data_IF_325604478821
#
_entry.id   IF_325604478821
#
_cell.length_a   1.000
_cell.length_b   1.000
_cell.length_c   1.000
_cell.angle_alpha   90.00
_cell.angle_beta   90.00
_cell.angle_gamma   90.00
#
_symmetry.space_group_name_H-M   'P 1'
#
loop_
_entity.id
_entity.type
_entity.pdbx_description
1 polymer ?
#
# COMPACT_ATOMS: atom_id res chain seq x y z
N UNK A 1 -11.10 -13.32 42.77
CA UNK A 1 -10.41 -13.00 41.87
C UNK A 1 -10.87 -13.69 40.01
N UNK A 2 -11.74 -12.66 39.83
CA UNK A 2 -12.53 -12.58 38.15
C UNK A 2 -11.20 -12.53 37.28
N UNK A 3 -11.73 -13.92 36.47
CA UNK A 3 -10.56 -14.03 35.38
C UNK A 3 -11.77 -13.46 34.15
N UNK A 4 -11.48 -12.99 33.61
CA UNK A 4 -12.33 -12.21 32.43
C UNK A 4 -11.23 -12.79 31.00
N UNK A 5 -12.12 -13.40 29.97
CA UNK A 5 -11.01 -14.42 29.26
C UNK A 5 -10.89 -13.65 27.83
N UNK A 6 -11.93 -12.52 27.59
CA UNK A 6 -11.82 -11.73 26.39
C UNK A 6 -10.30 -11.56 26.35
N UNK A 7 -9.45 -11.53 25.58
CA UNK A 7 -7.93 -11.16 24.57
C UNK A 7 -8.32 -10.03 24.19
N UNK A 8 -8.33 -8.34 24.36
CA UNK A 8 -8.24 -7.39 23.60
C UNK A 8 -6.92 -8.12 22.27
N UNK A 9 -7.86 -7.53 20.88
CA UNK A 9 -6.97 -8.20 20.09
C UNK A 9 -7.01 -6.66 18.90
N UNK A 10 -5.59 -6.36 18.89
CA UNK A 10 -5.38 -5.52 17.79
C UNK A 10 -4.22 -4.98 17.78
N UNK A 11 -3.48 -4.46 15.96
CA UNK A 11 -2.59 -4.57 15.18
C UNK A 11 -2.00 -2.80 15.12
N UNK A 12 -0.85 -2.46 14.84
CA UNK A 12 -0.12 -1.33 14.27
C UNK A 12 0.79 -1.68 13.62
N UNK A 13 1.15 0.17 12.89
CA UNK A 13 2.62 -0.76 12.32
C UNK A 13 3.87 -0.24 12.79
N UNK A 14 5.35 -0.48 12.64
CA UNK A 14 6.53 -0.55 13.67
C UNK A 14 5.93 0.91 14.08
N UNK A 15 6.44 1.62 13.04
CA UNK A 15 6.68 3.41 13.36
C UNK A 15 5.92 3.85 13.95
N UNK A 16 4.25 3.79 14.11
CA UNK A 16 2.85 3.80 15.00
C UNK A 16 2.99 3.80 16.48
N UNK A 17 2.69 4.93 17.18
CA UNK A 17 2.53 5.50 18.10
C UNK A 17 1.02 5.77 18.86
N UNK A 18 0.90 5.47 20.05
CA UNK A 18 -0.80 5.72 20.23
C UNK A 18 -1.18 5.04 21.64
N UNK A 19 -1.85 5.72 22.65
CA UNK A 19 -2.16 5.55 23.69
C UNK A 19 -3.58 4.50 23.52
N UNK A 20 -3.71 3.90 24.34
CA UNK A 20 -5.06 2.65 24.50
C UNK A 20 -5.35 2.45 25.85
N UNK A 21 -6.81 2.95 26.09
CA UNK A 21 -7.04 3.26 27.61
C UNK A 21 -7.71 1.61 27.72
N UNK A 22 -7.32 1.59 28.99
CA UNK A 22 -8.14 -0.20 29.35
C UNK A 22 -9.26 0.22 30.58
N UNK A 23 -10.50 0.02 30.46
CA UNK A 23 -11.37 0.58 31.74
C UNK A 23 -11.56 -0.71 33.01
N UNK A 24 -11.30 -0.74 33.95
CA UNK A 24 -11.42 -2.00 34.84
C UNK A 24 -12.77 -1.63 35.40
N UNK A 25 -13.51 -0.59 35.28
CA UNK A 25 -14.84 0.52 36.38
C UNK A 25 -15.72 -0.91 36.41
N UNK A 26 -16.05 -1.83 35.86
CA UNK A 26 -17.25 -2.65 36.39
C UNK A 26 -16.82 -4.10 36.86
N UNK A 27 -15.32 -3.95 36.74
CA UNK A 27 -14.66 -5.28 37.86
C UNK A 27 -13.99 -4.69 39.53
N UNK A 28 -14.09 -3.28 39.17
CA UNK A 28 -13.49 -2.41 40.32
C UNK A 28 -14.56 -3.00 41.41
N UNK A 29 -14.61 -3.22 42.50
CA UNK A 29 -15.37 -3.27 44.02
C UNK A 29 -15.82 -1.58 44.56
N UNK A 30 -16.85 -1.62 44.04
CA UNK A 30 -17.78 -0.34 44.71
C UNK A 30 -16.82 0.56 45.48
N UNK A 31 -16.20 1.93 45.10
CA UNK A 31 -15.40 2.39 45.62
C UNK A 31 -13.98 2.30 45.82
N UNK A 32 -13.62 1.15 45.25
CA UNK A 32 -12.07 1.04 45.06
C UNK A 32 -11.79 1.64 43.45
N UNK A 33 -10.35 2.09 43.47
CA UNK A 33 -9.57 2.67 42.85
C UNK A 33 -8.35 2.02 42.40
N UNK A 34 -7.37 1.74 41.19
CA UNK A 34 -6.39 1.33 40.33
C UNK A 34 -5.33 2.89 40.95
N UNK A 35 -4.34 1.96 41.77
CA UNK A 35 -3.08 2.66 42.70
C UNK A 35 -1.65 2.62 41.41
N UNK A 36 -1.01 1.25 40.90
CA UNK A 36 -0.64 1.15 40.62
C UNK A 36 -0.65 0.34 39.00
N UNK A 37 -0.25 -0.33 37.84
CA UNK A 37 0.01 -0.75 36.56
C UNK A 37 1.12 -1.30 36.54
N UNK A 38 1.22 -2.55 36.26
CA UNK A 38 2.76 -3.31 35.39
C UNK A 38 2.27 -3.64 34.20
N UNK A 39 3.17 -3.58 33.07
CA UNK A 39 2.59 -4.07 31.89
C UNK A 39 3.95 -5.20 31.40
N UNK A 40 3.64 -6.18 31.16
CA UNK A 40 4.66 -6.73 30.67
C UNK A 40 4.07 -7.33 29.44
N UNK A 41 5.60 -7.52 27.98
CA UNK A 41 5.11 -8.25 26.62
C UNK A 41 5.73 -8.92 26.29
N UNK A 42 5.43 -9.94 25.90
CA UNK A 42 6.37 -11.42 24.97
C UNK A 42 6.53 -10.99 23.32
N UNK A 43 7.23 -11.74 23.20
CA UNK A 43 7.06 -11.82 21.64
C UNK A 43 7.13 -13.46 21.35
N UNK A 44 6.76 -14.24 19.96
CA UNK A 44 6.39 -15.09 19.90
C UNK A 44 7.66 -16.22 20.29
N UNK A 45 8.72 -16.14 20.88
CA UNK A 45 9.56 -16.84 21.32
C UNK A 45 9.55 -17.22 22.65
N UNK A 46 8.87 -15.79 23.01
CA UNK A 46 8.48 -15.62 25.05
C UNK A 46 9.30 -14.58 25.32
N UNK A 47 10.03 -14.42 24.19
CA UNK A 47 11.31 -13.07 25.04
C UNK A 47 10.41 -11.75 25.64
N UNK A 48 10.74 -11.56 26.84
CA UNK A 48 10.32 -10.12 27.60
C UNK A 48 11.27 -9.15 26.25
N UNK A 49 10.16 -7.95 26.01
CA UNK A 49 10.66 -7.02 24.91
C UNK A 49 9.55 -5.64 25.64
N UNK A 50 9.13 -5.54 27.05
CA UNK A 50 8.24 -4.94 26.84
C UNK A 50 8.58 -3.27 26.99
N UNK A 51 10.18 -2.97 26.87
CA UNK A 51 10.67 -1.56 26.55
C UNK A 51 11.01 -0.88 25.11
N UNK A 52 10.62 -2.22 24.40
CA UNK A 52 10.81 -2.01 23.19
C UNK A 52 8.97 -1.53 22.41
N UNK A 53 8.51 -2.05 23.08
CA UNK A 53 6.50 -2.24 22.82
C UNK A 53 6.03 -0.57 23.69
N UNK A 54 6.43 -0.60 24.70
CA UNK A 54 5.46 0.23 25.69
C UNK A 54 6.20 1.70 26.14
N UNK A 55 6.35 2.43 25.88
CA UNK A 55 6.64 3.77 25.94
C UNK A 55 6.34 4.67 27.46
N UNK A 56 4.90 4.34 27.92
CA UNK A 56 4.30 4.74 28.78
C UNK A 56 2.74 4.16 29.32
N UNK A 57 3.30 3.85 30.76
CA UNK A 57 1.90 3.02 31.33
C UNK A 57 1.55 4.33 32.36
N UNK A 58 0.17 4.96 32.47
CA UNK A 58 -0.44 5.63 33.37
C UNK A 58 -1.44 5.54 33.83
N UNK A 59 -1.77 5.37 35.06
CA UNK A 59 -3.21 4.93 35.80
C UNK A 59 -3.60 6.08 36.18
N UNK A 60 -5.12 6.19 36.15
CA UNK A 60 -6.34 6.67 36.71
C UNK A 60 -6.97 5.69 37.87
N UNK A 61 -8.00 6.48 38.55
CA UNK A 61 -8.93 5.89 38.97
C UNK A 61 -9.66 4.66 39.03
N UNK A 62 -10.01 4.16 37.47
CA UNK A 62 -10.80 3.16 37.08
C UNK A 62 -9.74 2.54 35.98
N UNK A 63 -9.13 3.49 34.95
CA UNK A 63 -8.62 3.17 33.66
C UNK A 63 -6.73 3.07 33.32
N UNK A 64 -6.55 1.85 32.86
CA UNK A 64 -4.81 2.08 32.68
C UNK A 64 -4.74 2.61 31.47
N UNK A 65 -3.80 3.56 31.01
CA UNK A 65 -3.65 4.06 29.89
C UNK A 65 -2.15 3.49 29.13
N UNK A 66 -2.24 2.16 28.42
CA UNK A 66 -0.75 2.05 27.69
C UNK A 66 -0.44 2.52 26.31
N UNK A 67 0.90 3.79 26.39
CA UNK A 67 1.38 4.38 25.55
C UNK A 67 2.13 3.10 24.40
N UNK A 68 1.27 2.82 23.43
CA UNK A 68 2.47 1.72 22.37
C UNK A 68 3.31 2.42 21.62
N UNK A 69 4.39 1.63 21.11
CA UNK A 69 5.39 2.21 20.41
C UNK A 69 6.20 0.58 19.38
N UNK A 70 6.82 1.33 18.75
CA UNK A 70 8.69 0.16 17.65
C UNK A 70 7.71 -1.07 17.89
N UNK A 71 8.22 -2.15 17.89
CA UNK A 71 7.87 -3.49 17.53
C UNK A 71 8.72 -3.86 16.31
N UNK A 72 8.71 -5.24 15.79
CA UNK A 72 9.33 -5.86 14.77
C UNK A 72 8.63 -6.41 13.95
N UNK A 73 8.10 -5.98 12.22
CA UNK A 73 7.69 -6.40 11.06
C UNK A 73 7.40 -7.35 11.18
N UNK A 74 6.09 -7.93 11.07
CA UNK A 74 5.38 -9.31 10.97
C UNK A 74 5.57 -9.90 12.17
N UNK A 75 5.37 -9.64 13.46
CA UNK A 75 5.81 -10.42 14.37
C UNK A 75 4.68 -10.07 15.25
N UNK A 76 3.64 -10.94 15.84
CA UNK A 76 2.72 -11.08 17.03
C UNK A 76 3.13 -11.00 18.34
N UNK A 77 2.73 -9.83 19.54
CA UNK A 77 3.21 -9.84 20.79
C UNK A 77 1.80 -10.06 21.58
N UNK A 78 2.27 -10.89 22.82
CA UNK A 78 1.01 -10.75 24.12
C UNK A 78 1.88 -10.10 25.06
N UNK A 79 0.99 -9.22 25.12
CA UNK A 79 0.68 -8.09 26.39
C UNK A 79 -0.03 -8.48 27.38
N UNK A 80 0.17 -8.45 28.45
CA UNK A 80 0.08 -9.01 30.21
C UNK A 80 -0.48 -7.31 30.58
N UNK A 81 -1.46 -6.61 31.11
CA UNK A 81 -1.87 -6.13 31.56
C UNK A 81 -1.91 -5.79 33.37
N UNK A 82 -1.51 -5.84 34.52
CA UNK A 82 -2.05 -5.83 35.36
C UNK A 82 -2.20 -4.60 36.05
N UNK A 83 -3.51 -4.26 36.69
CA UNK A 83 -3.62 -3.11 37.49
C UNK A 83 -3.51 -3.76 39.26
N UNK A 84 -3.45 -3.02 40.20
CA UNK A 84 -3.60 -2.88 41.90
C UNK A 84 -4.27 -2.26 42.43
N UNK A 85 -5.87 -2.22 43.05
CA UNK A 85 -6.57 -1.87 43.58
C UNK A 85 -5.78 -0.65 44.87
N UNK A 86 -6.76 -0.26 45.23
CA UNK A 86 -6.92 0.18 46.98
C UNK A 86 -6.79 -1.06 47.83
N UNK A 87 -7.79 -1.69 47.32
CA UNK A 87 -7.71 -2.43 48.37
C UNK A 87 -6.76 -4.03 48.07
N UNK A 88 -5.66 -3.81 47.28
CA UNK A 88 -4.62 -4.87 47.04
C UNK A 88 -5.33 -5.82 45.91
N UNK A 89 -6.21 -5.81 45.20
CA UNK A 89 -6.84 -6.75 44.62
C UNK A 89 -6.03 -6.53 43.30
N UNK A 90 -5.60 -7.85 42.52
CA UNK A 90 -4.87 -7.38 41.59
C UNK A 90 -6.04 -7.86 40.10
N UNK A 91 -6.31 -7.26 39.25
CA UNK A 91 -7.14 -7.22 38.08
C UNK A 91 -5.90 -7.30 37.02
N UNK A 92 -6.45 -8.57 36.03
CA UNK A 92 -5.20 -8.86 34.71
C UNK A 92 -6.35 -8.73 33.57
N UNK A 93 -5.71 -8.10 32.50
CA UNK A 93 -6.23 -8.06 31.26
C UNK A 93 -4.87 -8.42 29.89
N UNK A 94 -5.10 -9.45 29.26
CA UNK A 94 -4.59 -9.73 27.95
C UNK A 94 -4.68 -8.94 26.73
N UNK A 95 -3.76 -9.00 26.10
CA UNK A 95 -3.91 -8.28 24.61
C UNK A 95 -2.91 -8.62 23.69
N UNK A 96 -2.97 -9.20 22.75
CA UNK A 96 -2.50 -9.67 21.68
C UNK A 96 -2.34 -8.39 20.57
N UNK A 97 -1.34 -8.00 20.47
CA UNK A 97 -0.61 -6.48 19.22
C UNK A 97 0.07 -7.30 18.22
N UNK A 98 -0.52 -7.45 16.88
CA UNK A 98 0.29 -7.63 15.93
C UNK A 98 0.82 -6.51 15.24
N UNK A 99 2.29 -6.50 14.31
CA UNK A 99 3.01 -5.26 14.35
C UNK A 99 3.26 -5.14 12.56
N UNK A 100 2.55 -5.23 12.32
CA UNK A 100 2.46 -4.54 10.32
C UNK A 100 3.60 -3.96 10.14
N UNK A 101 4.52 -4.38 9.15
CA UNK A 101 5.50 -4.34 8.27
C UNK A 101 5.16 -2.47 7.57
N UNK A 102 5.91 -1.79 7.19
CA UNK A 102 6.00 -0.47 6.28
C UNK A 102 5.94 -0.61 5.00
N UNK A 103 4.78 -0.30 4.33
CA UNK A 103 4.53 -0.52 2.76
C UNK A 103 5.05 0.27 2.01
N UNK A 104 5.71 -0.42 1.02
CA UNK A 104 5.96 0.86 0.04
C UNK A 104 5.50 0.49 -0.88
N UNK A 105 4.99 1.58 -1.86
CA UNK A 105 4.26 1.39 -3.02
C UNK A 105 5.53 1.54 -3.94
N UNK A 106 5.39 0.47 -5.32
CA UNK A 106 6.22 -0.01 -6.10
C UNK A 106 5.97 0.78 -7.44
N UNK A 107 5.78 1.79 -8.15
CA UNK A 107 4.83 2.32 -8.95
C UNK A 107 5.90 1.88 -10.42
N UNK A 108 7.39 1.21 -10.38
CA UNK A 108 8.02 0.90 -11.53
C UNK A 108 6.86 0.15 -12.70
N UNK A 109 6.62 0.66 -13.89
CA UNK A 109 6.04 0.51 -14.81
C UNK A 109 6.51 -0.93 -14.82
N UNK A 110 6.33 -2.29 -15.91
CA UNK A 110 6.67 -3.24 -16.42
C UNK A 110 7.91 -4.15 -15.31
N UNK A 111 7.99 -3.40 -13.89
CA UNK A 111 8.76 -4.18 -13.03
C UNK A 111 7.63 -5.36 -12.30
N UNK A 112 8.78 -6.57 -12.12
CA UNK A 112 8.36 -7.71 -11.53
C UNK A 112 8.02 -7.35 -9.60
N UNK A 113 8.12 -6.33 -9.00
CA UNK A 113 7.52 -6.46 -7.98
C UNK A 113 6.71 -5.08 -7.50
N UNK A 114 6.19 -4.74 -9.03
CA UNK A 114 5.53 -3.29 -9.08
C UNK A 114 3.44 -3.71 -8.78
N UNK A 115 3.46 -3.11 -7.86
CA UNK A 115 2.48 -2.99 -6.61
C UNK A 115 1.21 -1.68 -6.41
N UNK A 116 1.34 -1.46 -7.31
CA UNK A 116 0.62 0.32 -7.24
C UNK A 116 1.36 1.02 -8.87
N UNK A 117 -0.03 2.46 -9.52
CA UNK A 117 -0.04 2.84 -10.40
C UNK A 117 0.40 4.36 -10.21
N UNK A 118 0.18 4.84 -9.09
CA UNK A 118 0.40 5.41 -8.29
C UNK A 118 1.34 5.95 -6.73
N UNK A 119 1.77 6.99 -6.63
CA UNK A 119 2.44 7.17 -5.71
C UNK A 119 1.59 7.91 -4.49
N UNK A 120 1.93 7.45 -3.08
CA UNK A 120 0.79 8.25 -2.17
C UNK A 120 0.04 9.59 -2.43
N UNK A 121 1.78 10.28 -2.84
CA UNK A 121 1.16 11.85 -3.08
C UNK A 121 0.53 11.91 -4.25
N UNK A 122 0.26 11.01 -5.36
CA UNK A 122 -0.56 11.56 -6.78
C UNK A 122 -1.97 11.04 -6.20
N UNK A 123 -1.50 10.21 -5.44
CA UNK A 123 -3.48 9.62 -5.22
C UNK A 123 -3.87 11.04 -3.96
N UNK A 124 -3.09 11.54 -2.95
CA UNK A 124 -3.45 12.62 -2.27
C UNK A 124 -4.00 13.56 -2.97
N UNK A 125 -2.84 14.00 -4.07
CA UNK A 125 -3.50 15.33 -4.70
C UNK A 125 -3.81 15.14 -5.99
N UNK A 126 -4.46 14.05 -6.32
CA UNK A 126 -5.95 13.72 -7.14
C UNK A 126 -6.87 13.73 -6.80
N UNK A 127 -7.40 13.54 -5.28
CA UNK A 127 -8.53 13.11 -4.22
C UNK A 127 -8.74 15.02 -3.67
N UNK A 128 -7.74 15.50 -3.06
CA UNK A 128 -7.44 17.16 -3.19
C UNK A 128 -7.81 17.83 -4.15
N UNK A 129 -7.35 17.77 -5.11
CA UNK A 129 -7.59 18.64 -6.45
C UNK A 129 -9.55 18.07 -7.54
N UNK A 130 -10.04 17.34 -6.86
CA UNK A 130 -11.19 16.85 -7.37
C UNK A 130 -12.11 16.78 -6.65
N UNK A 131 -11.94 16.61 -5.76
CA UNK A 131 -13.34 16.63 -4.26
C UNK A 131 -12.76 17.41 -3.49
N UNK A 132 -11.55 18.01 -2.82
CA UNK A 132 -11.48 19.11 -2.23
C UNK A 132 -11.02 18.56 -0.79
N UNK A 133 -11.69 17.80 0.07
CA UNK A 133 -11.73 17.36 0.84
C UNK A 133 -12.46 16.14 1.33
N UNK A 134 -12.35 14.50 2.02
CA UNK A 134 -12.72 13.41 1.85
C UNK A 134 -13.10 13.07 3.34
N UNK A 135 -13.84 12.82 3.89
CA UNK A 135 -13.87 12.88 5.35
C UNK A 135 -13.53 10.97 5.52
N UNK A 136 -13.29 10.11 4.97
CA UNK A 136 -13.06 8.75 4.79
C UNK A 136 -11.64 8.62 4.29
N UNK A 137 -10.83 9.44 3.81
CA UNK A 137 -9.58 9.20 2.56
C UNK A 137 -8.80 10.11 4.06
N UNK A 138 -8.94 11.25 4.20
CA UNK A 138 -7.85 12.44 4.84
C UNK A 138 -7.57 11.56 6.43
N UNK A 139 -9.02 10.56 7.27
CA UNK A 139 -8.85 10.29 8.37
C UNK A 139 -8.22 8.83 8.56
N UNK A 140 -8.09 8.44 7.08
CA UNK A 140 -6.91 7.15 6.74
C UNK A 140 -5.32 7.09 7.41
N UNK A 141 -4.47 6.24 7.96
CA UNK A 141 -3.47 6.25 8.14
C UNK A 141 -2.64 6.21 7.27
N UNK A 142 -1.37 6.69 6.97
CA UNK A 142 -0.51 6.78 5.80
C UNK A 142 -0.49 5.18 5.16
N UNK A 143 -0.06 3.36 6.10
CA UNK A 143 0.00 2.73 5.56
C UNK A 143 -1.51 2.29 5.00
N UNK A 144 -2.98 2.52 5.77
CA UNK A 144 -4.06 2.24 5.21
C UNK A 144 -4.21 3.18 3.73
N UNK A 145 -3.81 3.99 3.94
CA UNK A 145 -4.13 4.45 1.84
C UNK A 145 -3.23 4.08 1.45
N UNK A 146 -1.80 2.94 1.58
CA UNK A 146 -1.44 2.66 0.53
C UNK A 146 -1.62 1.01 0.41
N UNK A 147 -2.49 0.23 1.74
CA UNK A 147 -3.07 -0.90 1.10
C UNK A 147 -4.41 -0.80 0.71
N UNK A 148 -4.98 0.24 0.65
CA UNK A 148 -6.30 0.68 -0.51
C UNK A 148 -5.73 0.82 -1.44
N UNK A 149 -4.53 1.65 -2.00
CA UNK A 149 -3.72 1.65 -3.58
C UNK A 149 -3.31 0.43 -3.79
N UNK A 150 -2.73 -0.59 -3.03
CA UNK A 150 -2.51 -1.59 -3.65
C UNK A 150 -3.65 -2.74 -3.71
N UNK A 151 -4.50 -2.42 -3.19
CA UNK A 151 -5.98 -3.91 -3.32
C UNK A 151 -6.38 -3.43 -4.46
N UNK A 152 -6.74 -1.88 -4.46
CA UNK A 152 -7.67 -1.30 -6.14
C UNK A 152 -6.54 -1.76 -7.22
N UNK A 153 -5.30 -1.93 -6.82
CA UNK A 153 -4.52 -1.76 -8.19
C UNK A 153 -4.74 -3.39 -8.49
N UNK A 154 -4.86 -4.54 -7.69
CA UNK A 154 -5.35 -6.35 -7.64
C UNK A 154 -6.73 -5.91 -8.35
N UNK A 155 -7.74 -4.93 -8.06
CA UNK A 155 -9.12 -5.41 -8.51
C UNK A 155 -8.92 -4.90 -10.09
N UNK A 156 -8.16 -4.22 -10.23
CA UNK A 156 -7.96 -3.26 -11.49
C UNK A 156 -7.32 -4.19 -12.38
N UNK A 157 -6.40 -5.17 -11.75
CA UNK A 157 -5.11 -5.99 -12.70
C UNK A 157 -6.51 -7.03 -13.20
N UNK A 158 -7.56 -7.23 -12.31
CA UNK A 158 -8.65 -8.62 -12.79
C UNK A 158 -9.58 -8.84 -14.11
N UNK A 159 -9.74 -6.91 -14.73
CA UNK A 159 -9.78 -7.12 -16.12
C UNK A 159 -9.22 -7.55 -17.32
N UNK A 160 -10.47 -8.35 -17.73
CA UNK A 160 -10.06 -8.45 -19.48
C UNK A 160 -9.38 -7.48 -20.43
N UNK A 161 -8.48 -6.85 -20.11
CA UNK A 161 -7.57 -6.12 -20.64
C UNK A 161 -7.46 -6.24 -22.74
N UNK A 162 -7.44 -5.62 -23.21
CA UNK A 162 -7.60 -6.15 -24.80
C UNK A 162 -6.06 -6.23 -25.70
N UNK A 163 -5.09 -6.41 -24.61
CA UNK A 163 -3.71 -6.30 -24.90
C UNK A 163 -3.24 -7.08 -23.71
N UNK A 164 -1.92 -7.84 -23.90
CA UNK A 164 -1.68 -8.77 -23.11
C UNK A 164 0.00 -7.36 -22.29
N UNK A 165 0.20 -8.05 -20.80
CA UNK A 165 1.58 -7.66 -20.55
C UNK A 165 2.72 -6.93 -21.41
N UNK A 166 2.95 -5.86 -21.19
CA UNK A 166 4.63 -5.39 -22.03
C UNK A 166 6.04 -7.02 -21.60
N UNK A 167 6.44 -7.06 -20.61
CA UNK A 167 6.95 -8.28 -20.33
C UNK A 167 5.97 -9.67 -19.36
N UNK A 168 6.01 -10.96 -19.67
CA UNK A 168 5.72 -12.14 -19.44
C UNK A 168 5.77 -12.36 -17.67
N UNK A 169 6.61 -11.37 -16.86
CA UNK A 169 6.99 -11.60 -15.87
C UNK A 169 6.92 -10.57 -15.11
N UNK A 170 6.48 -9.20 -15.95
CA UNK A 170 6.05 -7.89 -14.76
C UNK A 170 4.47 -8.45 -13.80
N UNK A 171 4.41 -7.58 -12.85
CA UNK A 171 3.73 -7.88 -11.83
C UNK A 171 2.14 -7.27 -12.14
N UNK A 172 1.81 -6.35 -12.65
CA UNK A 172 0.50 -5.31 -12.81
C UNK A 172 0.27 -5.45 -14.99
N UNK A 173 -0.88 -5.15 -15.02
CA UNK A 173 -1.20 -5.56 -16.56
C UNK A 173 -0.45 -4.28 -17.01
N UNK A 174 -0.27 -3.07 -16.83
CA UNK A 174 0.41 -2.52 -17.42
C UNK A 174 1.74 -2.35 -16.82
N UNK A 175 3.07 -1.95 -18.17
CA UNK A 175 2.37 -1.11 -19.13
C UNK A 175 2.08 -2.63 -20.11
N UNK A 176 1.65 -2.38 -21.31
CA UNK A 176 0.52 -3.48 -21.70
C UNK A 176 1.37 -3.64 -23.22
N UNK A 177 1.65 -4.98 -23.86
CA UNK A 177 2.44 -5.39 -25.43
C UNK A 177 2.41 -4.18 -26.41
N UNK A 178 1.58 -2.65 -26.19
CA UNK A 178 1.65 -1.81 -27.21
C UNK A 178 2.02 -0.35 -26.23
N UNK A 179 2.39 -0.41 -25.31
CA UNK A 179 3.04 0.68 -24.98
C UNK A 179 4.22 1.34 -25.37
N UNK A 180 4.10 2.62 -25.72
CA UNK A 180 5.18 3.37 -26.41
C UNK A 180 6.66 2.91 -25.93
N UNK A 181 7.16 2.74 -26.64
CA UNK A 181 8.56 2.59 -26.01
C UNK A 181 9.79 3.07 -26.66
N UNK A 182 11.17 3.74 -26.49
CA UNK A 182 12.20 3.33 -26.60
C UNK A 182 12.96 2.54 -26.41
N UNK A 183 13.83 2.22 -27.10
CA UNK A 183 14.85 1.23 -26.84
C UNK A 183 16.05 1.47 -27.65
N UNK A 184 17.31 0.95 -27.43
CA UNK A 184 18.52 1.30 -27.95
C UNK A 184 20.01 1.06 -26.88
N UNK A 185 20.73 1.54 -27.35
CA UNK A 185 21.98 1.62 -26.27
C UNK A 185 21.87 2.80 -25.78
N UNK A 186 22.69 3.22 -24.44
CA UNK A 186 23.11 4.22 -23.61
C UNK A 186 23.84 4.96 -24.55
N UNK A 187 23.65 6.41 -24.80
CA UNK A 187 24.70 7.26 -25.40
C UNK A 187 25.36 7.98 -24.03
N UNK A 188 26.64 9.02 -24.53
CA UNK A 188 26.73 9.57 -24.07
C UNK A 188 26.39 11.47 -23.78
N UNK A 189 26.79 11.86 -22.89
CA UNK A 189 27.70 11.18 -21.09
C UNK A 189 26.86 10.42 -20.73
N UNK A 190 27.34 9.49 -20.14
CA UNK A 190 27.23 8.53 -19.10
C UNK A 190 27.61 8.87 -17.42
N UNK A 191 26.90 8.26 -16.82
CA UNK A 191 26.83 8.18 -15.52
C UNK A 191 25.76 7.34 -14.81
N UNK A 192 25.67 6.81 -13.46
CA UNK A 192 25.25 6.08 -12.72
C UNK A 192 23.99 6.11 -12.61
N UNK A 193 23.46 7.37 -12.93
CA UNK A 193 21.90 7.72 -13.18
C UNK A 193 21.59 8.15 -14.16
N UNK A 194 22.24 8.65 -15.18
CA UNK A 194 21.91 9.41 -16.34
C UNK A 194 22.66 9.10 -17.96
N UNK A 195 22.11 9.12 -19.24
CA UNK A 195 22.46 8.69 -20.07
C UNK A 195 21.51 9.60 -21.15
N UNK A 196 22.22 9.69 -22.22
CA UNK A 196 21.22 10.01 -23.40
C UNK A 196 21.51 9.00 -24.85
N UNK A 197 20.35 9.38 -25.35
CA UNK A 197 19.51 8.43 -26.91
C UNK A 197 19.18 8.98 -28.09
N UNK A 198 19.51 9.23 -28.83
CA UNK A 198 19.00 10.05 -30.09
C UNK A 198 16.85 9.80 -30.28
N UNK A 199 16.80 8.62 -29.90
CA UNK A 199 15.13 8.80 -29.69
C UNK A 199 14.64 9.29 -28.72
N UNK A 200 15.37 9.70 -27.63
CA UNK A 200 14.86 10.55 -26.96
C UNK A 200 15.10 11.88 -27.67
N UNK A 201 15.55 12.51 -28.29
CA UNK A 201 15.38 13.83 -28.50
C UNK A 201 14.67 14.19 -30.07
N UNK A 202 13.76 15.48 -29.71
CA UNK A 202 12.78 16.30 -30.60
C UNK A 202 13.21 17.30 -30.88
N UNK A 203 13.24 17.60 -32.11
CA UNK A 203 13.64 18.66 -32.72
C UNK A 203 11.78 19.36 -33.66
N UNK A 204 10.78 18.55 -33.14
CA UNK A 204 9.52 18.43 -33.39
C UNK A 204 8.92 19.89 -32.79
N UNK A 205 8.47 21.29 -32.54
CA UNK A 205 7.74 21.43 -31.74
C UNK A 205 6.71 21.00 -31.47
N UNK A 206 6.03 20.70 -29.98
CA UNK A 206 5.24 20.13 -29.20
C UNK A 206 4.85 18.63 -29.50
N UNK A 207 5.89 18.02 -30.08
CA UNK A 207 6.05 16.36 -30.38
C UNK A 207 6.31 15.80 -28.82
N UNK A 208 7.27 16.03 -28.38
CA UNK A 208 7.17 15.85 -26.52
C UNK A 208 7.40 17.25 -25.77
N UNK A 209 6.66 17.74 -25.14
CA UNK A 209 7.16 18.77 -23.72
C UNK A 209 8.26 18.52 -23.34
N UNK A 210 8.71 19.37 -22.47
CA UNK A 210 10.29 19.96 -21.60
C UNK A 210 9.19 18.37 -20.60
N UNK A 211 10.43 17.60 -19.99
CA UNK A 211 10.39 16.57 -19.25
C UNK A 211 9.37 15.56 -19.34
N UNK A 212 8.78 15.13 -20.61
CA UNK A 212 8.13 14.06 -21.32
C UNK A 212 7.73 12.98 -20.60
N UNK A 213 9.19 12.11 -20.58
CA UNK A 213 9.91 11.25 -20.13
C UNK A 213 9.82 10.83 -18.65
N UNK A 214 9.53 12.34 -17.77
CA UNK A 214 9.31 12.18 -16.52
C UNK A 214 8.77 11.38 -15.10
N UNK A 215 8.13 10.63 -16.05
CA UNK A 215 7.19 9.27 -15.06
C UNK A 215 7.11 8.35 -15.95
N UNK A 216 7.56 8.32 -16.95
CA UNK A 216 8.19 6.81 -17.13
C UNK A 216 9.42 5.80 -16.60
N UNK A 217 9.55 4.80 -17.20
CA UNK A 217 10.66 3.99 -16.34
C UNK A 217 11.75 3.83 -17.22
N UNK A 218 12.88 3.29 -16.56
CA UNK A 218 14.22 2.91 -17.71
C UNK A 218 14.37 1.49 -17.40
N UNK A 219 14.15 0.48 -17.93
CA UNK A 219 14.51 -1.13 -18.10
C UNK A 219 16.40 -1.28 -18.27
N UNK A 220 16.97 -1.84 -17.59
CA UNK A 220 18.02 -2.59 -18.44
C UNK A 220 18.35 -3.73 -18.88
N UNK A 221 18.59 -3.30 -19.92
CA UNK A 221 18.45 -5.11 -20.74
C UNK A 221 19.47 -5.65 -21.39
N UNK A 222 20.53 -5.73 -21.15
CA UNK A 222 22.45 -6.13 -21.43
C UNK A 222 23.06 -6.16 -20.75
N UNK A 223 22.85 -5.76 -19.20
CA UNK A 223 24.27 -5.45 -17.99
C UNK A 223 23.39 -6.35 -16.69
N UNK A 224 24.72 -6.83 -16.30
CA UNK A 224 23.91 -6.98 -14.73
C UNK A 224 24.17 -6.41 -13.46
N UNK A 225 23.32 -5.71 -12.99
CA UNK A 225 21.91 -7.24 -12.98
C UNK A 225 20.56 -6.93 -14.06
N UNK A 226 20.45 -7.62 -14.53
CA UNK A 226 19.21 -7.53 -16.19
C UNK A 226 17.79 -7.20 -15.28
N UNK A 227 17.11 -6.22 -16.17
CA UNK A 227 15.80 -5.70 -15.27
C UNK A 227 16.09 -5.16 -14.46
N UNK A 228 17.28 -3.86 -14.44
CA UNK A 228 17.45 -2.62 -13.41
C UNK A 228 16.89 -1.76 -13.25
N UNK A 229 15.27 -1.52 -12.71
CA UNK A 229 14.38 -1.14 -13.31
C UNK A 229 14.37 0.19 -12.19
N UNK A 230 14.49 1.46 -13.38
CA UNK A 230 14.14 2.76 -12.11
C UNK A 230 12.99 3.76 -12.87
N UNK A 231 12.23 4.55 -12.21
CA UNK A 231 11.79 5.69 -13.00
C UNK A 231 12.60 6.44 -13.19
N UNK A 232 12.20 7.33 -14.30
CA UNK A 232 13.16 8.64 -14.46
C UNK A 232 12.65 9.38 -13.33
N UNK A 233 13.38 10.75 -13.28
CA UNK A 233 13.08 11.84 -12.64
C UNK A 233 13.48 13.23 -13.45
N UNK A 234 14.23 13.28 -14.48
CA UNK A 234 14.57 14.07 -15.04
C UNK A 234 14.42 13.92 -16.71
N UNK A 235 14.29 15.05 -17.76
CA UNK A 235 13.93 14.41 -19.00
C UNK A 235 14.16 15.42 -19.63
N UNK A 236 14.98 15.40 -21.02
CA UNK A 236 15.71 16.79 -21.44
C UNK A 236 15.27 16.48 -23.23
N UNK A 237 14.24 16.85 -23.95
CA UNK A 237 13.89 16.16 -25.52
C UNK A 237 14.83 17.24 -26.04
N UNK A 238 15.69 18.36 -25.85
CA UNK A 238 17.05 18.94 -26.81
C UNK A 238 17.68 18.80 -26.69
N UNK A 239 18.31 17.58 -25.88
CA UNK A 239 19.38 16.84 -25.99
C UNK A 239 19.57 15.13 -25.95
N UNK A 240 18.17 14.78 -25.34
CA UNK A 240 18.02 13.34 -25.42
C UNK A 240 18.48 12.79 -24.05
N UNK A 241 18.71 13.18 -23.37
CA UNK A 241 18.95 12.76 -21.55
C UNK A 241 17.82 12.87 -20.70
N UNK A 242 18.01 11.30 -20.62
CA UNK A 242 17.05 11.23 -18.74
C UNK A 242 18.32 11.21 -17.94
N UNK A 243 17.12 11.19 -16.72
CA UNK A 243 18.03 11.20 -15.14
C UNK A 243 17.23 10.28 -14.85
N UNK A 244 17.45 9.31 -14.23
CA UNK A 244 16.74 8.11 -13.25
C UNK A 244 16.73 8.66 -11.66
N UNK A 245 14.93 8.12 -10.95
CA UNK A 245 15.35 8.93 -9.12
C UNK A 245 16.45 8.36 -8.30
N UNK A 246 17.14 6.95 -8.81
CA UNK A 246 18.41 6.69 -7.94
C UNK A 246 19.10 5.61 -9.01
N UNK A 247 20.43 5.72 -9.05
CA UNK A 247 21.41 4.93 -9.33
C UNK A 247 21.01 3.63 -9.41
N UNK A 248 21.47 3.86 -11.00
CA UNK A 248 21.14 2.20 -11.76
C UNK A 248 22.25 1.28 -10.81
N UNK A 249 22.26 0.02 -10.94
CA UNK A 249 22.96 -1.52 -9.98
C UNK A 249 24.50 -1.29 -10.84
N UNK A 250 23.66 -1.21 -12.09
CA UNK A 250 24.96 -1.68 -13.05
C UNK A 250 25.52 -0.08 -13.94
N UNK A 251 26.96 0.35 -13.64
CA UNK A 251 27.20 1.30 -14.50
C UNK A 251 26.99 1.19 -15.74
N UNK A 252 26.01 2.58 -16.33
CA UNK A 252 25.51 2.46 -17.63
C UNK A 252 26.80 2.55 -18.97
N UNK A 253 27.26 1.76 -19.83
CA UNK A 253 28.40 2.02 -21.54
C UNK A 253 27.41 2.46 -22.38
N UNK A 254 28.18 2.26 -23.20
CA UNK A 254 27.82 2.38 -24.87
C UNK A 254 27.10 1.16 -25.59
N UNK A 255 27.48 0.13 -24.68
CA UNK A 255 26.56 -1.21 -24.93
C UNK A 255 25.82 -1.89 -23.88
N UNK A 256 25.27 -0.86 -23.07
CA UNK A 256 24.42 -1.34 -22.22
C UNK A 256 23.15 -1.05 -23.05
N UNK A 257 22.30 -1.78 -23.52
CA UNK A 257 20.82 -1.80 -23.89
C UNK A 257 19.85 -1.68 -22.70
N UNK A 258 18.70 -0.69 -23.37
CA UNK A 258 17.75 -0.57 -22.32
C UNK A 258 16.62 -0.53 -23.09
N UNK A 259 15.54 -0.32 -21.99
CA UNK A 259 13.83 -0.35 -22.86
C UNK A 259 13.51 1.00 -21.82
N UNK A 260 12.96 2.41 -22.80
CA UNK A 260 12.12 2.96 -21.94
C UNK A 260 10.78 3.53 -22.03
N UNK A 261 9.84 3.36 -20.95
CA UNK A 261 8.57 2.91 -21.44
C UNK A 261 7.73 4.83 -21.23
N UNK A 262 7.11 5.24 -22.07
CA UNK A 262 6.33 6.37 -21.63
C UNK A 262 5.41 6.73 -20.41
N UNK A 263 5.30 7.41 -20.23
CA UNK A 263 4.73 7.55 -18.31
C UNK A 263 3.00 6.95 -19.03
N UNK A 264 3.03 6.34 -17.95
CA UNK A 264 1.26 5.38 -17.74
C UNK A 264 0.29 6.83 -18.02
N UNK A 265 -0.71 6.18 -18.89
CA UNK A 265 -2.25 6.93 -19.10
C UNK A 265 -2.57 7.58 -17.96
N UNK A 266 -2.77 8.43 -17.97
CA UNK A 266 -3.38 9.60 -16.37
C UNK A 266 -4.89 8.66 -16.33
N UNK A 267 -5.37 8.33 -17.29
CA UNK A 267 -6.65 7.35 -16.48
C UNK A 267 -6.57 6.00 -16.33
N UNK A 268 -5.35 5.66 -15.93
CA UNK A 268 -5.24 4.47 -15.51
C UNK A 268 -4.70 4.50 -14.29
N UNK A 269 -4.23 6.04 -13.75
CA UNK A 269 -3.91 6.20 -12.45
C UNK A 269 -4.83 7.30 -11.82
N UNK A 270 -6.07 7.72 -12.43
CA UNK A 270 -7.17 7.85 -11.95
C UNK A 270 -8.22 7.06 -11.39
N UNK A 271 -8.01 6.09 -12.47
CA UNK A 271 -9.10 4.88 -12.18
C UNK A 271 -8.03 3.98 -10.79
N UNK A 272 -7.01 3.96 -10.56
CA UNK A 272 -6.42 3.30 -9.28
C UNK A 272 -7.09 3.91 -7.86
N UNK A 273 -6.64 5.76 -7.90
CA UNK A 273 -7.58 6.40 -7.00
C UNK A 273 -9.00 6.27 -7.12
N UNK A 274 -9.82 6.44 -7.93
CA UNK A 274 -10.80 6.34 -7.93
C UNK A 274 -11.73 4.84 -7.43
N UNK A 275 -10.91 3.90 -7.41
CA UNK A 275 -11.26 2.70 -7.11
C UNK A 275 -10.97 2.70 -5.44
N UNK A 276 -9.60 3.30 -5.58
CA UNK A 276 -9.01 3.29 -3.63
C UNK A 276 -10.66 4.12 -2.78
N UNK A 277 -10.55 4.98 -3.43
CA UNK A 277 -12.24 6.33 -2.91
C UNK A 277 -13.08 5.13 -2.59
N UNK A 278 -13.45 4.47 -3.35
CA UNK A 278 -14.53 3.89 -3.87
C UNK A 278 -14.49 2.17 -2.90
N UNK A 279 -13.27 1.87 -2.67
CA UNK A 279 -13.10 0.66 -1.67
C UNK A 279 -13.52 1.12 -0.15
N UNK A 280 -12.76 2.58 0.16
CA UNK A 280 -13.01 3.17 1.48
C UNK A 280 -14.59 3.79 1.80
N UNK A 281 -15.35 3.94 0.83
CA UNK A 281 -16.56 5.05 1.11
C UNK A 281 -17.48 3.70 1.45
N UNK A 282 -16.93 1.85 1.06
CA UNK A 282 -18.05 0.87 1.16
C UNK A 282 -17.18 0.00 1.78
N UNK A 283 -16.60 0.49 2.49
CA UNK A 283 -15.74 -0.26 3.50
C UNK A 283 -16.63 -0.61 4.96
N UNK A 284 -18.02 -0.43 4.73
CA UNK A 284 -18.66 -0.75 6.26
C UNK A 284 -20.20 -0.59 5.46
N UNK A 285 -20.60 -0.95 4.15
CA UNK A 285 -21.95 -1.27 3.48
C UNK A 285 -22.07 -3.02 3.90
N UNK A 286 -23.34 -3.18 4.33
CA UNK A 286 -24.02 -4.59 4.17
C UNK A 286 -23.44 -5.74 2.92
N UNK A 287 -24.36 -5.18 1.87
CA UNK A 287 -23.74 -5.80 0.65
C UNK A 287 -22.07 -6.08 0.39
N UNK A 288 -21.01 -5.93 1.54
CA UNK A 288 -20.16 -6.74 1.67
C UNK A 288 -20.17 -8.23 1.50
N UNK A 289 -21.22 -8.95 1.64
CA UNK A 289 -21.58 -10.14 1.74
C UNK A 289 -20.52 -10.82 0.22
N UNK A 290 -20.33 -9.85 -0.62
CA UNK A 290 -19.70 -10.61 -2.17
C UNK A 290 -18.29 -10.43 -1.90
N UNK A 291 -17.43 -9.76 -0.80
CA UNK A 291 -16.29 -9.71 -0.37
C UNK A 291 -16.40 -10.81 0.93
N UNK A 292 -16.90 -11.16 1.40
CA UNK A 292 -16.91 -12.33 2.65
C UNK A 292 -17.09 -13.70 2.03
N UNK A 293 -17.16 -13.77 0.45
CA UNK A 293 -16.63 -15.38 0.01
C UNK A 293 -15.39 -15.34 -0.61
N UNK A 294 -14.60 -14.32 -1.10
CA UNK A 294 -13.26 -14.54 -1.91
C UNK A 294 -12.01 -14.11 -0.21
N UNK A 295 -12.44 -12.83 0.45
CA UNK A 295 -11.31 -12.95 1.82
C UNK A 295 -12.05 -14.44 2.46
N UNK A 296 -11.61 -14.37 3.12
CA UNK A 296 -11.94 -14.81 4.33
C UNK A 296 -11.95 -13.89 5.60
N UNK A 297 -11.53 -12.66 5.35
CA UNK A 297 -11.55 -11.45 5.77
C UNK A 297 -10.66 -10.58 5.58
N UNK A 298 -11.02 -9.13 5.17
CA UNK A 298 -9.80 -7.74 5.01
C UNK A 298 -9.97 -6.98 6.40
N UNK A 299 -8.90 -6.31 7.26
CA UNK A 299 -9.27 -5.05 8.18
C UNK A 299 -9.08 -3.95 7.74
N UNK A 300 -10.36 -3.27 8.62
CA UNK A 300 -10.21 -1.50 8.11
C UNK A 300 -11.05 -1.18 9.47
N UNK A 301 -10.29 -0.14 10.52
CA UNK A 301 -11.22 0.18 11.80
C UNK A 301 -11.16 -1.11 12.82
N UNK A 302 -11.84 -1.34 13.60
CA UNK A 302 -12.43 -2.37 14.26
C UNK A 302 -13.32 -3.38 13.64
N UNK A 303 -13.24 -3.67 12.71
CA UNK A 303 -13.43 -4.66 11.58
C UNK A 303 -12.79 -5.80 11.46
N UNK A 304 -12.25 -7.05 12.13
CA UNK A 304 -10.77 -7.36 11.90
C UNK A 304 -11.34 -8.93 10.89
N UNK A 305 -10.61 -9.97 9.63
CA UNK A 305 -10.65 -8.70 8.91
C UNK A 305 -8.91 -9.44 7.88
N UNK A 306 -8.69 -10.70 7.56
CA UNK A 306 -8.11 -11.46 6.68
C UNK A 306 -7.80 -12.63 5.23
N UNK A 307 -7.45 -12.35 4.28
CA UNK A 307 -7.77 -13.25 3.05
C UNK A 307 -8.09 -14.55 2.99
N UNK A 308 -8.72 -15.28 1.99
CA UNK A 308 -9.00 -16.92 1.97
C UNK A 308 -8.45 -17.43 0.58
N UNK A 309 -7.18 -18.35 0.42
CA UNK A 309 -7.11 -18.99 -0.92
C UNK A 309 -7.90 -20.03 -1.62
N UNK A 310 -9.07 -19.85 -1.55
CA UNK A 310 -10.40 -21.00 -1.30
C UNK A 310 -11.43 -21.06 -2.14
N UNK A 311 -11.28 -21.14 -3.30
CA UNK A 311 -11.99 -22.11 -4.69
C UNK A 311 -13.34 -21.49 -4.89
N UNK A 312 -13.75 -20.62 -4.34
CA UNK A 312 -15.36 -20.61 -4.18
C UNK A 312 -15.65 -19.69 -5.51
N UNK A 313 -16.89 -19.83 -5.76
CA UNK A 313 -17.41 -19.15 -7.66
C UNK A 313 -17.99 -17.74 -7.46
N UNK A 314 -17.02 -17.02 -8.35
CA UNK A 314 -18.22 -15.79 -9.30
C UNK A 314 -18.51 -15.16 -8.59
N UNK A 315 -18.65 -14.62 -6.87
CA UNK A 315 -18.76 -13.49 -6.52
C UNK A 315 -17.24 -12.40 -6.98
N UNK A 316 -18.14 -11.53 -8.25
CA UNK A 316 -17.53 -10.07 -8.52
C UNK A 316 -17.27 -8.86 -7.74
N UNK A 317 -15.63 -9.23 -7.48
CA UNK A 317 -15.55 -7.63 -6.42
C UNK A 317 -16.44 -6.41 -7.01
N UNK A 318 -16.87 -5.33 -6.32
CA UNK A 318 -17.71 -4.76 -6.56
C UNK A 318 -16.56 -2.81 -6.98
N UNK A 319 -16.19 -3.44 -8.55
CA UNK A 319 -15.00 -2.14 -9.46
C UNK A 319 -15.77 -0.58 -9.76
N UNK A 320 -15.46 0.04 -8.80
CA UNK A 320 -15.83 1.52 -8.93
C UNK A 320 -16.23 1.69 -10.43
N UNK A 321 -17.53 2.11 -10.46
CA UNK A 321 -18.01 2.52 -11.72
C UNK A 321 -17.10 3.83 -12.42
N UNK A 322 -17.10 4.62 -11.73
CA UNK A 322 -15.96 5.57 -12.53
C UNK A 322 -14.79 5.25 -12.82
N UNK A 323 -13.73 4.42 -12.06
CA UNK A 323 -12.76 3.47 -12.37
C UNK A 323 -13.09 2.88 -13.83
N UNK A 324 -13.58 2.00 -13.09
CA UNK A 324 -13.99 1.24 -14.51
C UNK A 324 -14.76 1.79 -16.33
N UNK A 325 -15.01 3.16 -16.21
CA UNK A 325 -15.35 4.04 -17.25
C UNK A 325 -14.00 4.57 -17.22
N UNK A 326 -13.18 5.05 -16.91
CA UNK A 326 -11.71 5.76 -17.13
C UNK A 326 -10.97 4.11 -17.64
N UNK A 327 -10.90 3.33 -17.45
CA UNK A 327 -10.03 1.78 -18.10
C UNK A 327 -11.18 1.75 -19.38
N UNK A 328 -12.40 1.88 -20.14
CA UNK A 328 -12.81 1.60 -21.18
C UNK A 328 -12.24 1.34 -22.20
N UNK A 329 -11.23 2.58 -22.80
CA UNK A 329 -10.44 2.00 -23.73
C UNK A 329 -9.58 0.83 -24.02
N UNK A 330 -9.25 0.40 -22.74
CA UNK A 330 -8.18 -0.95 -22.29
C UNK A 330 -9.02 -1.90 -21.98
N UNK A 331 -10.00 -2.25 -21.92
CA UNK A 331 -10.87 -3.56 -21.21
C UNK A 331 -11.86 -4.11 -22.80
N UNK A 332 -11.89 -5.38 -22.74
CA UNK A 332 -12.07 -6.09 -24.02
C UNK A 332 -14.12 -6.19 -23.76
N UNK A 333 -14.63 -5.11 -24.38
CA UNK A 333 -15.78 -5.37 -24.35
C UNK A 333 -16.42 -6.50 -25.28
N UNK A 334 -17.10 -7.41 -23.82
CA UNK A 334 -18.10 -8.44 -24.24
C UNK A 334 -18.70 -8.21 -24.96
N UNK A 335 -19.46 -8.68 -26.29
CA UNK A 335 -20.69 -8.67 -27.09
C UNK A 335 -21.52 -9.57 -26.68
N UNK A 336 -22.29 -8.76 -25.79
CA UNK A 336 -23.33 -9.52 -25.32
C UNK A 336 -24.61 -9.87 -26.47
N UNK A 337 -24.48 -10.55 -26.77
CA UNK A 337 -25.28 -11.65 -28.13
C UNK A 337 -26.55 -12.34 -27.01
N UNK A 338 -27.48 -10.66 -27.00
CA UNK A 338 -29.18 -10.64 -26.35
C UNK A 338 -29.50 -11.82 -27.15
N UNK A 339 -29.95 -13.27 -27.28
CA UNK A 339 -31.01 -13.83 -28.01
C UNK A 339 -32.32 -12.86 -27.69
N UNK A 340 -32.80 -12.35 -28.99
CA UNK A 340 -34.33 -11.96 -29.01
C UNK A 340 -35.30 -13.35 -29.51
#
# INVERSE_FOLDING_TARGET
MKYDHEIDYFSKFKDEKFDKIYSFTDDLESGATLSTCTATVFDSSNSDVTSDLIASTTVTATNITIGFQGGIEGETYQAKLAGVSSGSHVYIHYVTLEVFGSITLNTKLGDINSNSYVTLKEANDYIRNKYGHDSNWDTLSTEGKKRILIEATKDLGNFNFIKGKYYSGQALPFPMSDHAVITGNCGTPLTTNSFRHTSLYSSSYGKYPTNYWKYGTVHITSATPLRDTRNISLSNVANGSVTVSSNLSATPTTNTQFTIFEPLYQQVKDAQCEHGLFLVDNSGSDDLYTYKEVADEVQIGDVRVRFKSGNTQSGKMPISPKAKNLLTEWIKRMLVIGRR
#
